data_IF_518738126389
#
_entry.id   IF_518738126389
#
_cell.length_a   1.000
_cell.length_b   1.000
_cell.length_c   1.000
_cell.angle_alpha   90.00
_cell.angle_beta   90.00
_cell.angle_gamma   90.00
#
_symmetry.space_group_name_H-M   'P 1'
#
loop_
_entity.id
_entity.type
_entity.pdbx_description
1 polymer ?
#
# COMPACT_ATOMS: atom_id res chain seq x y z
N UNK A 1 -61.34 13.91 50.23
CA UNK A 1 -60.97 14.00 48.77
C UNK A 1 -59.68 15.07 48.70
N UNK A 2 -58.66 14.48 47.66
CA UNK A 2 -57.43 14.83 47.51
C UNK A 2 -57.64 14.66 45.62
N UNK A 3 -56.78 15.87 44.80
CA UNK A 3 -56.72 16.02 43.91
C UNK A 3 -55.60 14.90 43.47
N UNK A 4 -55.24 14.10 42.64
CA UNK A 4 -54.62 13.98 42.15
C UNK A 4 -53.42 14.21 41.20
N UNK A 5 -52.28 15.29 40.91
CA UNK A 5 -52.06 16.07 40.60
C UNK A 5 -51.25 15.12 39.09
N UNK A 6 -52.04 15.68 38.14
CA UNK A 6 -51.26 14.76 36.97
C UNK A 6 -49.80 15.77 36.38
N UNK A 7 -49.17 14.35 36.26
CA UNK A 7 -47.48 15.01 36.09
C UNK A 7 -47.31 15.47 34.37
N UNK A 8 -46.77 16.35 34.45
CA UNK A 8 -46.08 16.83 32.93
C UNK A 8 -45.84 16.20 32.33
N UNK A 9 -45.83 15.39 31.03
CA UNK A 9 -45.44 14.81 30.09
C UNK A 9 -43.46 15.09 30.03
N UNK A 10 -42.67 14.37 29.95
CA UNK A 10 -41.44 14.34 29.15
C UNK A 10 -41.10 14.44 28.05
N UNK A 11 -40.78 15.69 27.39
CA UNK A 11 -40.19 15.63 25.98
C UNK A 11 -39.66 15.11 25.78
N UNK A 12 -39.57 13.55 24.39
CA UNK A 12 -38.75 13.28 23.85
C UNK A 12 -37.85 13.93 23.12
N UNK A 13 -36.28 14.26 23.14
CA UNK A 13 -35.88 15.65 22.55
C UNK A 13 -34.83 14.11 21.32
N UNK A 14 -35.43 14.98 20.08
CA UNK A 14 -35.02 14.12 18.53
C UNK A 14 -33.08 14.55 18.71
N UNK A 15 -32.10 13.32 18.84
CA UNK A 15 -30.92 13.30 19.05
C UNK A 15 -30.61 13.99 17.85
N UNK A 16 -29.39 14.43 17.41
CA UNK A 16 -28.74 15.40 16.28
C UNK A 16 -29.69 16.49 15.20
N UNK A 17 -30.52 16.56 15.70
CA UNK A 17 -31.75 17.94 14.72
C UNK A 17 -30.72 18.54 14.16
N UNK A 18 -29.88 19.53 14.56
CA UNK A 18 -28.81 20.01 13.96
C UNK A 18 -28.83 19.65 12.34
N UNK A 19 -27.65 18.30 12.80
CA UNK A 19 -27.25 17.95 11.39
C UNK A 19 -28.08 17.11 10.66
N UNK A 20 -29.50 16.65 10.97
CA UNK A 20 -30.82 16.20 10.32
C UNK A 20 -31.42 17.55 9.35
N UNK A 21 -31.37 18.94 9.91
CA UNK A 21 -31.46 20.28 9.16
C UNK A 21 -31.02 20.35 8.19
N UNK A 22 -29.80 20.47 9.05
CA UNK A 22 -28.51 20.88 7.59
C UNK A 22 -28.52 19.77 6.73
N UNK A 23 -28.41 18.49 6.57
CA UNK A 23 -28.64 17.47 5.73
C UNK A 23 -29.68 17.75 4.85
N UNK A 24 -31.05 18.25 5.24
CA UNK A 24 -32.34 18.55 4.20
C UNK A 24 -31.92 19.47 3.45
N UNK A 25 -31.83 20.48 4.14
CA UNK A 25 -31.12 21.90 3.81
C UNK A 25 -30.06 22.00 2.21
N UNK A 26 -29.20 21.00 2.75
CA UNK A 26 -28.01 20.80 2.01
C UNK A 26 -28.33 19.80 0.35
N UNK A 27 -29.39 18.77 1.25
CA UNK A 27 -29.58 17.88 0.08
C UNK A 27 -30.91 18.93 -1.43
N UNK A 28 -31.05 19.68 -1.29
CA UNK A 28 -31.79 20.40 -1.82
C UNK A 28 -31.83 21.98 -2.08
N UNK A 29 -30.59 22.34 -2.37
CA UNK A 29 -29.44 23.55 -2.44
C UNK A 29 -30.14 24.87 -2.84
N UNK A 30 -30.85 24.81 -4.02
CA UNK A 30 -31.95 25.76 -4.38
C UNK A 30 -33.43 26.06 -4.22
N UNK A 31 -33.70 25.37 -2.94
CA UNK A 31 -34.71 25.24 -2.11
C UNK A 31 -35.14 25.67 -1.25
N UNK A 32 -35.61 26.78 -0.74
CA UNK A 32 -36.11 27.06 0.68
C UNK A 32 -36.87 26.33 1.27
N UNK A 33 -36.96 26.38 3.20
CA UNK A 33 -37.66 25.25 3.85
C UNK A 33 -38.04 26.29 4.76
N UNK A 34 -39.55 26.21 5.30
CA UNK A 34 -40.27 26.68 6.51
C UNK A 34 -39.87 25.79 8.00
N UNK A 35 -40.31 25.92 8.85
CA UNK A 35 -39.92 24.74 9.86
C UNK A 35 -41.08 23.72 9.54
N UNK A 36 -42.19 23.99 9.17
CA UNK A 36 -43.44 22.50 8.58
C UNK A 36 -42.51 21.77 7.85
N UNK A 37 -42.17 22.77 6.61
CA UNK A 37 -41.43 21.94 5.69
C UNK A 37 -40.68 20.94 6.17
N UNK A 38 -39.68 21.23 6.92
CA UNK A 38 -38.54 20.51 7.36
C UNK A 38 -39.34 19.54 8.62
N UNK A 39 -40.21 19.70 9.05
CA UNK A 39 -40.44 18.91 10.55
C UNK A 39 -41.28 17.86 9.46
N UNK A 40 -42.07 17.95 8.30
CA UNK A 40 -42.71 16.82 7.38
C UNK A 40 -41.71 15.68 6.99
N UNK A 41 -40.88 16.68 6.35
CA UNK A 41 -39.11 15.53 6.56
C UNK A 41 -38.45 14.61 7.25
N UNK A 42 -38.60 15.66 8.04
CA UNK A 42 -37.93 14.50 9.53
C UNK A 42 -38.75 13.52 10.12
N UNK A 43 -40.29 13.66 9.68
CA UNK A 43 -41.32 12.79 10.23
C UNK A 43 -42.33 13.41 11.13
N UNK A 44 -42.04 14.65 11.62
CA UNK A 44 -42.68 15.21 12.95
C UNK A 44 -43.69 16.01 12.97
N UNK A 45 -45.31 15.85 13.77
CA UNK A 45 -45.77 16.40 13.80
C UNK A 45 -46.09 17.40 14.86
N UNK A 46 -45.86 16.89 15.94
CA UNK A 46 -46.21 17.36 17.49
C UNK A 46 -45.77 18.68 17.79
N UNK A 47 -46.50 19.41 18.52
CA UNK A 47 -45.86 20.92 19.25
C UNK A 47 -44.95 21.05 19.19
N UNK A 48 -44.37 20.10 20.15
CA UNK A 48 -42.97 20.22 20.69
C UNK A 48 -41.57 20.01 19.74
N UNK A 49 -41.75 18.96 18.76
CA UNK A 49 -40.78 19.12 17.87
C UNK A 49 -40.72 19.69 17.08
N UNK A 50 -41.59 20.56 16.27
CA UNK A 50 -41.63 22.14 15.79
C UNK A 50 -41.07 23.24 16.69
N UNK A 51 -41.46 23.26 18.06
CA UNK A 51 -40.57 24.46 18.85
C UNK A 51 -39.16 23.68 18.29
N UNK A 52 -38.61 22.69 18.77
CA UNK A 52 -37.44 22.38 19.30
C UNK A 52 -36.48 22.52 17.77
N UNK A 53 -37.54 22.42 16.57
CA UNK A 53 -37.24 22.59 15.06
C UNK A 53 -37.07 24.89 14.87
N UNK A 54 -37.74 25.15 15.24
CA UNK A 54 -37.71 26.99 15.63
C UNK A 54 -36.55 27.24 16.24
N UNK A 55 -36.47 26.81 17.40
CA UNK A 55 -35.46 27.42 18.03
C UNK A 55 -34.01 26.75 17.18
N UNK A 56 -33.99 25.64 16.87
CA UNK A 56 -32.93 24.87 15.93
C UNK A 56 -32.12 25.71 14.80
N UNK A 57 -33.47 26.26 13.88
CA UNK A 57 -32.72 27.04 12.75
C UNK A 57 -32.40 28.26 13.03
N UNK A 58 -33.08 29.30 14.33
CA UNK A 58 -32.46 30.48 14.91
C UNK A 58 -30.68 30.32 15.28
N UNK A 59 -30.42 29.01 16.29
CA UNK A 59 -28.96 28.65 16.65
C UNK A 59 -28.51 28.54 15.11
N UNK A 60 -28.85 27.66 13.89
CA UNK A 60 -28.31 27.40 12.89
C UNK A 60 -27.98 28.77 12.10
N UNK A 61 -28.89 29.59 11.98
CA UNK A 61 -28.67 31.02 11.31
C UNK A 61 -27.85 31.87 12.20
N UNK A 62 -27.98 31.75 13.63
CA UNK A 62 -26.85 32.72 14.60
C UNK A 62 -25.25 32.54 14.10
N UNK A 63 -25.41 31.06 14.03
CA UNK A 63 -24.05 30.57 13.13
C UNK A 63 -23.53 30.95 11.86
N UNK A 64 -24.39 31.67 11.17
CA UNK A 64 -24.31 31.72 9.74
C UNK A 64 -24.14 30.72 8.58
N UNK A 65 -24.80 29.11 9.06
CA UNK A 65 -24.62 27.88 8.53
C UNK A 65 -25.82 27.89 7.25
N UNK A 66 -27.07 28.89 8.12
CA UNK A 66 -27.95 28.89 7.05
C UNK A 66 -28.28 30.46 6.66
N UNK A 67 -29.24 30.83 6.14
CA UNK A 67 -29.66 32.01 5.97
C UNK A 67 -31.21 32.04 5.45
N UNK A 68 -31.55 32.96 6.21
CA UNK A 68 -33.18 33.45 5.78
C UNK A 68 -33.24 34.23 4.54
N UNK A 69 -34.00 33.53 3.67
CA UNK A 69 -34.07 34.60 2.69
C UNK A 69 -35.27 35.90 2.22
N UNK A 70 -36.15 34.67 2.75
CA UNK A 70 -37.77 34.91 3.42
C UNK A 70 -38.55 34.92 4.58
N UNK A 71 -38.83 35.98 5.27
CA UNK A 71 -39.36 35.18 6.16
C UNK A 71 -40.02 33.87 6.92
N UNK A 72 -39.22 33.80 7.58
CA UNK A 72 -39.43 32.17 8.05
C UNK A 72 -39.08 31.21 6.71
N UNK A 73 -38.52 31.17 6.15
CA UNK A 73 -38.09 30.28 5.23
C UNK A 73 -36.18 30.49 5.37
N UNK A 74 -35.97 29.51 5.17
CA UNK A 74 -34.18 29.00 5.33
C UNK A 74 -33.77 28.51 3.84
N UNK A 75 -32.36 28.99 3.49
CA UNK A 75 -31.73 27.82 2.68
C UNK A 75 -29.95 27.69 3.29
N UNK A 76 -29.23 26.56 2.97
CA UNK A 76 -27.84 26.53 3.60
C UNK A 76 -27.06 27.78 2.70
N UNK A 77 -26.12 28.25 3.59
CA UNK A 77 -25.49 29.50 2.88
C UNK A 77 -24.27 28.59 1.97
N UNK A 78 -24.34 28.93 0.89
CA UNK A 78 -23.19 27.73 0.07
C UNK A 78 -22.36 28.86 -0.50
N UNK A 79 -21.59 29.08 0.50
CA UNK A 79 -19.92 29.07 0.24
C UNK A 79 -18.94 28.12 0.30
N UNK A 80 -19.13 27.32 0.20
CA UNK A 80 -18.51 25.95 -0.10
C UNK A 80 -18.03 25.89 -0.86
N UNK A 81 -16.24 26.04 -0.78
CA UNK A 81 -15.15 25.50 -1.27
C UNK A 81 -15.41 24.07 -1.10
N UNK A 82 -15.61 22.87 -2.11
CA UNK A 82 -15.02 21.67 -1.93
C UNK A 82 -13.50 21.65 -2.49
N UNK A 83 -13.06 20.79 -1.52
CA UNK A 83 -11.40 20.31 -1.54
C UNK A 83 -11.25 18.60 -1.93
N UNK A 84 -10.42 18.45 -2.28
CA UNK A 84 -9.99 16.78 -2.75
C UNK A 84 -8.50 16.99 -1.72
N UNK A 85 -8.72 15.67 -1.19
CA UNK A 85 -6.88 15.59 -0.77
C UNK A 85 -7.33 13.62 0.02
N UNK A 86 -6.24 13.58 1.00
CA UNK A 86 -6.49 11.81 1.13
C UNK A 86 -6.90 11.64 2.88
N UNK A 87 -7.75 10.67 2.55
CA UNK A 87 -8.16 10.63 4.37
C UNK A 87 -7.25 9.65 5.01
N UNK A 88 -6.31 9.99 6.27
CA UNK A 88 -5.96 9.28 6.53
C UNK A 88 -7.24 8.69 8.21
N UNK A 89 -7.06 7.70 8.25
CA UNK A 89 -8.28 7.32 9.45
C UNK A 89 -7.74 6.61 10.62
N UNK A 90 -7.69 7.41 12.12
CA UNK A 90 -7.89 6.60 13.14
C UNK A 90 -8.69 5.55 13.44
N UNK A 91 -8.14 4.71 14.25
CA UNK A 91 -9.07 3.22 14.78
C UNK A 91 -10.25 3.72 15.19
N UNK A 92 -10.93 4.47 15.10
CA UNK A 92 -12.06 4.88 15.71
C UNK A 92 -13.35 5.22 14.93
N UNK A 93 -13.20 5.28 13.25
CA UNK A 93 -13.33 5.47 12.12
C UNK A 93 -13.78 7.38 12.29
N UNK A 94 -12.63 7.78 12.72
CA UNK A 94 -12.65 9.21 12.70
C UNK A 94 -11.55 9.49 12.02
N UNK A 95 -11.15 10.70 11.63
CA UNK A 95 -9.52 10.93 10.49
C UNK A 95 -9.42 12.37 10.34
N UNK A 96 -8.47 12.46 9.20
CA UNK A 96 -8.04 14.22 8.99
C UNK A 96 -7.51 13.73 7.47
N UNK A 97 -8.14 15.19 6.89
CA UNK A 97 -7.82 14.48 5.28
C UNK A 97 -6.74 16.22 5.40
N UNK A 98 -5.47 15.31 4.57
CA UNK A 98 -4.61 15.93 4.07
C UNK A 98 -5.16 16.55 2.86
N UNK A 99 -4.48 17.86 2.80
CA UNK A 99 -4.86 18.60 1.11
C UNK A 99 -3.84 19.98 1.18
N UNK A 100 -3.35 19.76 -0.40
CA UNK A 100 -2.54 21.46 -0.03
C UNK A 100 -3.32 22.41 -0.10
N UNK A 101 -4.35 22.89 0.06
CA UNK A 101 -5.18 23.70 -0.35
C UNK A 101 -5.13 24.46 1.76
N UNK A 102 -4.91 23.76 2.21
CA UNK A 102 -4.53 24.13 3.99
C UNK A 102 -3.75 23.73 4.51
N UNK A 103 -2.83 24.37 5.38
CA UNK A 103 -1.46 24.41 6.10
C UNK A 103 -1.50 23.45 6.91
N UNK A 104 -3.29 23.15 7.50
CA UNK A 104 -3.60 21.99 8.58
C UNK A 104 -4.45 21.31 8.33
N UNK A 105 -4.18 20.01 8.74
CA UNK A 105 -4.98 18.61 8.25
C UNK A 105 -6.48 19.18 8.68
N UNK A 106 -7.59 18.57 7.82
CA UNK A 106 -9.11 18.62 8.43
C UNK A 106 -9.59 17.60 9.06
N UNK A 107 -10.27 17.77 10.31
CA UNK A 107 -10.69 16.74 10.82
C UNK A 107 -12.06 16.36 10.57
N UNK A 108 -11.89 15.00 10.23
CA UNK A 108 -13.65 14.58 9.81
C UNK A 108 -14.04 13.48 11.02
N UNK A 109 -14.95 14.04 11.71
CA UNK A 109 -15.59 13.15 12.73
C UNK A 109 -16.18 11.89 12.29
N UNK A 110 -16.47 10.80 12.68
CA UNK A 110 -16.97 9.42 11.91
C UNK A 110 -18.50 9.77 11.34
N UNK A 111 -19.07 10.23 11.64
CA UNK A 111 -20.45 10.71 11.28
C UNK A 111 -20.47 11.60 9.85
N UNK A 112 -18.97 11.36 9.71
CA UNK A 112 -19.05 12.01 8.41
C UNK A 112 -18.21 11.81 7.41
N UNK A 113 -17.36 10.87 7.88
CA UNK A 113 -17.02 9.69 7.09
C UNK A 113 -17.10 9.34 5.65
N UNK A 114 -18.58 9.36 5.40
CA UNK A 114 -19.43 9.07 4.40
C UNK A 114 -18.72 7.64 3.52
N UNK A 115 -18.56 6.69 4.41
CA UNK A 115 -18.44 5.32 3.86
C UNK A 115 -16.46 5.38 3.29
N UNK A 116 -15.96 6.17 3.14
CA UNK A 116 -14.29 6.21 3.00
C UNK A 116 -13.91 5.40 3.81
N UNK A 117 -12.78 4.96 3.13
CA UNK A 117 -11.76 3.95 3.99
C UNK A 117 -10.10 4.96 3.51
N UNK A 118 -9.24 4.27 4.56
CA UNK A 118 -7.74 4.78 4.82
C UNK A 118 -7.45 4.91 3.33
N UNK A 119 -7.02 5.77 3.25
CA UNK A 119 -5.92 6.01 1.90
C UNK A 119 -6.88 6.74 0.58
N UNK A 120 -8.31 6.99 1.21
CA UNK A 120 -9.26 7.27 -0.14
C UNK A 120 -8.49 8.67 -0.22
N UNK A 121 -8.42 9.18 -2.05
CA UNK A 121 -9.14 10.32 -2.31
C UNK A 121 -10.78 10.41 -1.90
N UNK A 122 -10.73 11.66 -1.48
CA UNK A 122 -11.93 12.05 -1.08
C UNK A 122 -12.43 13.69 -1.72
N UNK A 123 -13.52 14.26 -1.90
CA UNK A 123 -14.24 15.33 -2.48
C UNK A 123 -14.57 15.70 -0.49
N UNK A 124 -14.02 17.06 -0.06
CA UNK A 124 -15.02 17.18 1.38
C UNK A 124 -14.81 18.74 0.77
N UNK A 125 -15.85 19.09 1.73
CA UNK A 125 -16.09 20.42 2.59
C UNK A 125 -15.57 20.49 3.64
N UNK A 126 -15.27 21.72 3.93
CA UNK A 126 -14.23 22.48 5.30
C UNK A 126 -15.70 23.01 5.63
N UNK A 127 -15.60 23.33 7.01
CA UNK A 127 -16.32 23.95 7.99
C UNK A 127 -15.45 25.35 8.32
N UNK A 128 -16.46 26.32 7.47
CA UNK A 128 -15.79 28.16 8.11
C UNK A 128 -15.16 27.89 9.88
N UNK A 129 -15.74 27.41 10.60
CA UNK A 129 -15.46 26.85 12.13
C UNK A 129 -14.67 26.44 12.35
N UNK A 130 -13.82 26.74 13.23
CA UNK A 130 -12.63 25.44 14.08
C UNK A 130 -13.31 25.56 15.22
N UNK A 131 -13.29 24.45 15.41
CA UNK A 131 -13.74 23.70 16.49
C UNK A 131 -12.18 23.44 17.98
N UNK A 132 -11.80 24.08 18.87
CA UNK A 132 -10.55 24.15 19.70
C UNK A 132 -9.54 24.25 19.05
N UNK A 133 -9.53 25.52 18.08
CA UNK A 133 -8.87 25.50 17.31
C UNK A 133 -8.17 24.63 15.63
N UNK A 134 -8.85 23.31 15.99
CA UNK A 134 -8.67 22.82 14.48
C UNK A 134 -9.99 22.93 13.45
N UNK A 135 -9.74 22.65 12.33
CA UNK A 135 -10.42 22.44 10.94
C UNK A 135 -11.45 21.56 10.90
N UNK A 136 -12.61 21.59 10.89
CA UNK A 136 -13.62 20.23 10.94
C UNK A 136 -13.88 20.27 9.45
N UNK A 137 -14.46 19.05 8.73
CA UNK A 137 -14.84 18.86 7.56
C UNK A 137 -16.25 17.39 7.60
N UNK A 138 -16.98 17.20 6.46
CA UNK A 138 -17.43 16.73 5.97
C UNK A 138 -16.58 15.65 4.64
N UNK A 139 -16.80 14.58 4.40
CA UNK A 139 -16.68 13.85 3.05
C UNK A 139 -17.94 13.66 2.40
N UNK A 140 -17.74 14.53 0.82
CA UNK A 140 -19.51 14.39 0.46
C UNK A 140 -18.70 13.23 -0.75
N UNK A 141 -18.00 13.18 -1.18
CA UNK A 141 -17.87 11.72 -2.23
C UNK A 141 -16.38 11.13 -1.74
N UNK A 142 -16.51 10.30 -2.59
CA UNK A 142 -15.25 9.33 -2.79
C UNK A 142 -15.15 9.60 -4.56
N UNK A 143 -13.33 9.82 -4.34
CA UNK A 143 -13.28 10.07 -5.62
C UNK A 143 -12.37 8.61 -6.33
N UNK A 144 -11.35 8.62 -5.75
CA UNK A 144 -10.99 7.32 -5.96
C UNK A 144 -10.47 6.24 -4.38
N UNK A 145 -10.97 4.91 -4.56
CA UNK A 145 -10.46 3.80 -3.42
C UNK A 145 -8.97 3.37 -3.39
N UNK A 146 -7.95 3.64 -2.49
CA UNK A 146 -6.94 3.55 -2.46
C UNK A 146 -6.58 1.53 -2.18
N UNK A 147 -7.45 1.08 -1.67
CA UNK A 147 -7.98 -0.02 -1.71
C UNK A 147 -8.56 -0.67 -2.25
N UNK A 148 -8.71 -2.20 -2.86
CA UNK A 148 -10.24 -2.77 -3.02
C UNK A 148 -10.17 -4.28 -2.04
N UNK A 149 -9.17 -4.77 -1.52
CA UNK A 149 -8.94 -6.11 -0.87
C UNK A 149 -8.17 -5.56 0.06
N UNK A 150 -8.45 -6.63 1.36
CA UNK A 150 -8.02 -6.85 3.04
C UNK A 150 -8.10 -8.25 3.10
N UNK A 151 -6.78 -8.45 4.32
CA UNK A 151 -6.99 -9.66 4.86
C UNK A 151 -7.70 -9.18 6.31
N UNK A 152 -8.55 -10.32 6.52
CA UNK A 152 -8.84 -10.60 7.87
C UNK A 152 -9.54 -12.27 8.13
N UNK A 153 -9.71 -12.06 9.25
CA UNK A 153 -10.36 -13.81 9.96
C UNK A 153 -11.94 -13.61 9.17
N UNK A 154 -12.88 -14.52 8.78
CA UNK A 154 -14.04 -15.18 8.40
C UNK A 154 -14.69 -15.14 9.53
N UNK A 155 -15.99 -15.06 9.82
CA UNK A 155 -17.11 -15.24 11.01
C UNK A 155 -18.16 -15.76 10.15
N UNK A 156 -18.30 -16.77 9.91
CA UNK A 156 -19.72 -17.74 9.50
C UNK A 156 -20.60 -17.68 10.28
N UNK A 157 -21.85 -17.08 10.49
CA UNK A 157 -23.01 -17.05 10.93
C UNK A 157 -24.39 -18.35 10.31
N UNK A 158 -23.58 -19.80 10.62
CA UNK A 158 -24.21 -20.37 9.14
C UNK A 158 -25.95 -20.18 9.73
N UNK A 159 -26.24 -20.07 10.69
CA UNK A 159 -28.19 -20.30 10.89
C UNK A 159 -28.34 -18.95 10.55
N UNK A 160 -28.03 -18.01 9.77
CA UNK A 160 -28.33 -16.74 9.35
C UNK A 160 -28.07 -16.85 8.10
N UNK A 161 -27.24 -17.53 7.50
CA UNK A 161 -26.79 -17.89 5.99
C UNK A 161 -25.55 -16.48 5.08
N UNK A 162 -24.88 -15.92 6.34
CA UNK A 162 -23.75 -15.22 5.64
C UNK A 162 -22.59 -15.26 6.97
N UNK A 163 -21.65 -14.37 6.08
CA UNK A 163 -20.55 -14.60 7.02
C UNK A 163 -20.05 -12.61 6.81
N UNK A 164 -19.32 -12.48 8.01
CA UNK A 164 -18.43 -10.90 8.11
C UNK A 164 -16.60 -11.63 7.55
N UNK A 165 -16.11 -10.85 7.52
CA UNK A 165 -14.74 -10.92 7.72
C UNK A 165 -14.26 -9.89 8.20
N UNK A 166 -13.40 -9.61 9.34
CA UNK A 166 -12.94 -8.84 10.40
C UNK A 166 -11.66 -8.92 9.95
N UNK A 167 -11.41 -7.24 9.32
CA UNK A 167 -10.17 -6.92 9.08
C UNK A 167 -9.12 -6.84 9.97
N UNK A 168 -8.08 -7.11 9.62
CA UNK A 168 -6.76 -7.17 10.43
C UNK A 168 -6.07 -5.78 10.63
N UNK A 169 -6.24 -4.98 9.48
CA UNK A 169 -5.95 -3.53 9.71
C UNK A 169 -6.67 -2.57 10.83
N UNK A 170 -6.09 -2.06 11.93
CA UNK A 170 -6.45 -1.47 12.81
C UNK A 170 -7.34 -0.22 12.31
N UNK A 171 -7.07 0.38 11.19
CA UNK A 171 -7.83 1.50 10.02
C UNK A 171 -9.19 1.21 9.35
N UNK A 172 -9.47 -0.12 9.45
CA UNK A 172 -10.42 -0.64 9.00
C UNK A 172 -11.31 -0.63 9.94
N UNK A 173 -12.73 0.31 9.61
CA UNK A 173 -13.50 0.69 10.95
C UNK A 173 -14.56 -0.21 10.69
N UNK A 174 -14.73 -0.89 9.94
CA UNK A 174 -16.28 -1.81 9.53
C UNK A 174 -15.42 -3.33 8.80
N UNK A 175 -16.89 -4.16 9.07
CA UNK A 175 -16.65 -5.85 8.65
C UNK A 175 -16.83 -5.99 7.37
N UNK A 176 -16.97 -6.86 6.71
CA UNK A 176 -16.93 -6.99 5.20
C UNK A 176 -17.96 -7.78 5.35
N UNK A 177 -18.71 -7.59 5.00
CA UNK A 177 -20.09 -8.33 4.75
C UNK A 177 -20.16 -9.72 3.46
N UNK A 178 -19.76 -11.07 3.80
CA UNK A 178 -19.80 -11.88 2.79
C UNK A 178 -20.88 -12.96 2.42
N UNK A 179 -21.93 -12.78 1.59
CA UNK A 179 -22.52 -14.10 1.16
C UNK A 179 -22.13 -15.44 1.02
N UNK A 180 -22.94 -16.11 1.51
CA UNK A 180 -22.04 -17.56 2.07
C UNK A 180 -21.67 -18.34 0.40
N UNK A 181 -22.28 -17.67 -0.36
CA UNK A 181 -22.02 -18.18 -1.93
C UNK A 181 -20.68 -18.03 -2.34
N UNK A 182 -20.54 -17.01 -1.68
CA UNK A 182 -18.90 -15.68 -2.03
C UNK A 182 -17.86 -16.34 -0.93
N UNK A 183 -18.13 -17.32 0.01
CA UNK A 183 -16.90 -17.37 0.70
C UNK A 183 -15.95 -18.64 0.14
N UNK A 184 -15.80 -18.72 -1.21
CA UNK A 184 -14.72 -19.38 -1.70
C UNK A 184 -14.24 -20.73 -0.88
N UNK A 185 -15.17 -21.20 -0.25
CA UNK A 185 -15.20 -22.71 0.36
C UNK A 185 -14.71 -22.41 1.74
N UNK A 186 -14.18 -21.18 2.31
CA UNK A 186 -13.56 -21.05 3.41
C UNK A 186 -14.29 -21.58 4.53
N UNK A 187 -13.32 -21.88 5.82
CA UNK A 187 -14.40 -22.50 7.14
C UNK A 187 -13.99 -21.19 8.41
N UNK A 188 -15.55 -21.41 9.09
CA UNK A 188 -15.44 -20.29 10.51
C UNK A 188 -13.64 -20.23 10.75
N UNK A 189 -13.51 -19.02 11.09
CA UNK A 189 -12.17 -19.04 11.72
C UNK A 189 -11.13 -19.01 10.62
N UNK A 190 -11.01 -19.22 9.64
CA UNK A 190 -10.07 -18.97 8.52
C UNK A 190 -9.57 -17.37 8.57
N UNK A 191 -8.26 -17.25 8.03
CA UNK A 191 -7.44 -16.20 7.82
C UNK A 191 -7.68 -16.15 6.03
N UNK A 192 -8.74 -15.04 5.39
CA UNK A 192 -9.37 -15.07 4.12
C UNK A 192 -8.27 -13.45 3.17
N UNK A 193 -8.67 -13.76 2.26
CA UNK A 193 -8.28 -12.45 1.11
C UNK A 193 -9.81 -12.00 0.72
N UNK A 194 -10.09 -10.68 1.41
CA UNK A 194 -11.51 -10.37 1.09
C UNK A 194 -11.58 -9.47 -0.27
N UNK A 195 -12.00 -9.25 -1.32
CA UNK A 195 -12.57 -7.90 -1.97
C UNK A 195 -13.80 -7.65 -1.39
N UNK A 196 -13.84 -6.26 -1.33
CA UNK A 196 -14.34 -5.48 -1.31
C UNK A 196 -15.49 -4.90 -2.88
N UNK A 197 -16.76 -5.17 -2.88
CA UNK A 197 -17.68 -4.90 -3.91
C UNK A 197 -18.18 -3.83 -3.92
N UNK A 198 -19.66 -3.84 -3.37
CA UNK A 198 -20.61 -2.44 -3.24
C UNK A 198 -20.32 -2.52 -1.76
N UNK A 199 -20.86 -0.99 -1.82
CA UNK A 199 -21.69 -0.72 -0.75
C UNK A 199 -23.01 0.16 -0.39
N UNK A 200 -23.81 -0.42 -0.07
CA UNK A 200 -25.19 -0.07 -0.40
C UNK A 200 -25.64 1.18 0.60
N UNK A 201 -26.29 2.24 0.19
CA UNK A 201 -26.41 3.28 0.87
C UNK A 201 -27.04 2.71 2.15
N UNK A 202 -28.10 2.21 2.34
CA UNK A 202 -28.18 2.08 3.78
C UNK A 202 -27.86 0.50 4.31
N UNK A 203 -26.62 0.32 3.93
CA UNK A 203 -25.76 -0.88 4.34
C UNK A 203 -25.21 -0.06 5.40
N UNK A 204 -24.40 -0.87 6.56
CA UNK A 204 -23.74 -0.52 7.40
C UNK A 204 -22.32 -1.50 6.94
N UNK A 205 -22.05 -2.07 6.64
CA UNK A 205 -20.81 -2.65 6.05
C UNK A 205 -20.68 -2.94 4.70
N UNK A 206 -19.53 -2.41 3.94
CA UNK A 206 -19.57 -2.79 2.73
C UNK A 206 -20.16 -4.42 1.91
N UNK A 207 -20.28 -4.99 0.96
CA UNK A 207 -20.56 -6.39 0.47
C UNK A 207 -18.72 -6.57 -0.11
N UNK A 208 -18.87 -7.85 0.17
CA UNK A 208 -17.37 -8.56 -0.95
C UNK A 208 -17.55 -10.10 -0.72
N UNK A 209 -16.06 -10.16 -1.27
CA UNK A 209 -15.94 -11.74 -1.97
C UNK A 209 -14.94 -12.41 -1.61
N UNK A 210 -14.57 -13.32 -0.82
CA UNK A 210 -13.32 -14.29 -0.14
C UNK A 210 -12.89 -14.23 -1.88
N UNK A 211 -11.36 -13.80 -1.75
CA UNK A 211 -10.93 -14.16 -2.96
C UNK A 211 -10.07 -15.46 -2.98
N UNK A 212 -9.16 -15.37 -1.78
CA UNK A 212 -8.36 -16.81 -1.31
C UNK A 212 -8.38 -16.90 0.19
N UNK A 213 -9.07 -18.45 0.49
CA UNK A 213 -8.34 -18.93 1.52
C UNK A 213 -6.77 -18.58 1.58
N UNK A 214 -6.06 -18.42 2.88
CA UNK A 214 -5.19 -18.39 3.83
C UNK A 214 -4.77 -19.21 4.54
N UNK A 215 -5.54 -19.64 5.12
CA UNK A 215 -5.29 -20.63 6.23
C UNK A 215 -5.99 -20.72 7.47
N UNK A 216 -5.59 -21.13 8.76
CA UNK A 216 -5.69 -21.37 9.98
C UNK A 216 -4.97 -20.19 10.54
N UNK A 217 -5.30 -18.85 11.12
CA UNK A 217 -4.70 -17.72 11.95
C UNK A 217 -3.93 -18.21 12.82
N UNK A 218 -2.29 -17.71 13.05
CA UNK A 218 -1.14 -18.57 14.13
C UNK A 218 -0.62 -19.30 13.33
N UNK A 219 -0.77 -19.75 12.26
CA UNK A 219 -0.07 -20.70 11.68
C UNK A 219 1.36 -20.00 10.57
N UNK A 220 2.54 -20.21 10.23
CA UNK A 220 3.51 -19.31 10.26
C UNK A 220 3.29 -19.25 8.62
N UNK A 221 2.60 -19.79 7.36
CA UNK A 221 2.73 -19.31 5.91
C UNK A 221 1.43 -18.63 5.82
N UNK A 222 0.74 -18.81 6.82
CA UNK A 222 -1.21 -18.04 6.70
C UNK A 222 -0.41 -16.60 6.91
N UNK A 223 0.33 -16.52 8.28
CA UNK A 223 0.64 -15.00 8.52
C UNK A 223 1.54 -14.36 7.96
N UNK A 224 2.62 -14.99 7.27
CA UNK A 224 3.13 -14.21 6.02
C UNK A 224 2.47 -14.21 4.82
N UNK A 225 1.23 -14.95 3.87
CA UNK A 225 0.51 -14.82 2.77
C UNK A 225 -0.10 -13.58 3.85
N UNK A 226 -0.26 -13.28 4.49
CA UNK A 226 -1.66 -12.25 5.43
C UNK A 226 -0.59 -10.82 4.93
N UNK A 227 0.51 -10.74 5.31
CA UNK A 227 1.01 -9.89 5.52
C UNK A 227 1.50 -9.20 3.91
N UNK A 228 2.01 -10.71 3.11
CA UNK A 228 2.00 -9.89 2.21
C UNK A 228 0.89 -9.34 0.97
N UNK A 229 -0.45 -10.31 1.37
CA UNK A 229 -1.50 -9.68 0.82
C UNK A 229 -2.05 -8.38 1.43
N UNK A 230 -1.79 -8.09 2.49
CA UNK A 230 -1.84 -6.94 3.35
C UNK A 230 -1.04 -5.02 2.31
N UNK A 231 -0.09 -5.53 2.46
CA UNK A 231 1.03 -4.82 1.56
C UNK A 231 0.68 -4.45 0.05
N UNK A 232 0.24 -5.91 -0.65
CA UNK A 232 -0.19 -5.73 -1.78
C UNK A 232 1.21 -6.35 -2.26
N UNK A 233 2.07 -7.13 -1.88
CA UNK A 233 3.18 -7.59 -2.49
C UNK A 233 2.74 -8.68 -2.89
N UNK A 234 2.61 -9.36 -4.30
CA UNK A 234 2.52 -10.22 -5.26
C UNK A 234 3.77 -11.12 -5.27
N UNK A 235 3.50 -12.04 -4.96
CA UNK A 235 4.63 -13.68 -4.99
C UNK A 235 4.63 -14.36 -6.25
N UNK A 236 3.89 -14.46 -6.67
CA UNK A 236 3.79 -14.93 -7.86
C UNK A 236 3.82 -13.83 -9.15
N UNK A 237 4.86 -14.69 -10.31
CA UNK A 237 4.67 -13.42 -11.44
C UNK A 237 3.13 -13.87 -12.45
N UNK A 238 2.55 -12.56 -13.27
CA UNK A 238 1.82 -13.11 -14.44
C UNK A 238 2.36 -14.04 -14.99
N UNK A 239 1.54 -14.95 -15.34
CA UNK A 239 1.87 -16.36 -15.92
C UNK A 239 2.73 -15.83 -17.21
N UNK A 240 1.97 -14.94 -18.19
CA UNK A 240 2.31 -14.38 -19.43
C UNK A 240 4.19 -13.64 -19.14
N UNK A 241 4.23 -12.95 -18.17
CA UNK A 241 5.57 -13.17 -17.57
C UNK A 241 6.63 -13.98 -17.46
N UNK A 242 6.62 -15.28 -16.57
CA UNK A 242 7.16 -15.78 -16.43
C UNK A 242 7.39 -16.93 -17.58
N UNK A 243 6.22 -17.35 -18.41
CA UNK A 243 6.25 -17.54 -20.21
C UNK A 243 7.58 -16.79 -20.77
N UNK A 244 7.37 -15.56 -20.66
CA UNK A 244 8.36 -14.54 -21.66
C UNK A 244 9.77 -14.95 -20.83
N UNK A 245 9.58 -14.09 -19.21
CA UNK A 245 11.05 -14.51 -19.35
C UNK A 245 11.78 -15.88 -19.02
N UNK A 246 11.56 -17.03 -18.87
CA UNK A 246 11.50 -18.50 -19.39
C UNK A 246 12.12 -18.50 -20.93
N UNK A 247 11.57 -17.74 -21.93
CA UNK A 247 11.89 -17.68 -23.55
C UNK A 247 12.77 -17.07 -24.09
N UNK A 248 13.35 -16.30 -23.30
CA UNK A 248 14.80 -15.74 -23.51
C UNK A 248 15.55 -16.16 -23.46
N UNK A 249 16.34 -16.13 -24.31
CA UNK A 249 17.67 -16.33 -24.64
C UNK A 249 18.94 -16.43 -23.73
N UNK A 250 19.30 -17.13 -23.03
CA UNK A 250 20.46 -16.35 -21.92
C UNK A 250 21.82 -17.17 -22.49
N UNK A 251 22.49 -17.71 -23.88
CA UNK A 251 23.22 -17.97 -24.13
C UNK A 251 23.61 -16.87 -24.47
N UNK A 252 25.74 -17.22 -23.95
CA UNK A 252 26.59 -16.32 -24.36
C UNK A 252 27.09 -16.32 -25.50
N UNK A 253 27.30 -15.64 -26.32
CA UNK A 253 27.12 -15.81 -27.90
C UNK A 253 28.58 -15.00 -28.21
N UNK A 254 29.61 -15.72 -28.91
CA UNK A 254 30.66 -15.20 -29.68
C UNK A 254 30.74 -13.29 -30.43
N UNK A 255 29.64 -12.91 -30.51
CA UNK A 255 29.04 -12.26 -31.09
C UNK A 255 29.01 -11.30 -30.13
N UNK A 256 28.28 -11.17 -29.49
CA UNK A 256 27.97 -10.78 -27.96
C UNK A 256 29.26 -11.10 -26.73
N UNK A 257 30.17 -11.70 -27.36
CA UNK A 257 31.59 -11.57 -26.36
C UNK A 257 32.60 -10.33 -27.14
N UNK A 258 32.76 -10.38 -28.32
CA UNK A 258 33.45 -9.78 -29.03
C UNK A 258 32.89 -8.09 -29.29
N UNK A 259 31.81 -7.66 -28.37
CA UNK A 259 31.46 -6.20 -28.21
C UNK A 259 31.94 -5.65 -26.77
N UNK A 260 32.58 -6.80 -26.26
CA UNK A 260 32.49 -6.45 -24.31
C UNK A 260 34.15 -6.53 -24.10
N UNK A 261 34.92 -5.66 -23.16
CA UNK A 261 35.90 -6.34 -22.80
C UNK A 261 35.86 -7.93 -22.29
N UNK A 262 37.06 -8.47 -22.95
CA UNK A 262 36.85 -9.96 -22.36
C UNK A 262 37.92 -9.88 -21.11
N UNK A 263 37.69 -10.29 -20.21
CA UNK A 263 38.16 -10.78 -18.95
C UNK A 263 37.83 -11.44 -18.15
N UNK A 264 37.87 -12.89 -18.92
CA UNK A 264 37.29 -14.05 -17.90
C UNK A 264 39.02 -14.54 -17.76
N UNK A 265 40.22 -14.06 -17.98
CA UNK A 265 41.54 -14.64 -17.80
C UNK A 265 41.56 -13.73 -15.97
N UNK A 266 40.82 -12.75 -15.59
CA UNK A 266 41.27 -11.94 -14.81
C UNK A 266 40.87 -12.52 -13.29
N UNK A 267 41.78 -12.48 -12.48
CA UNK A 267 41.24 -13.22 -11.02
C UNK A 267 39.70 -12.70 -10.61
N UNK A 268 39.32 -13.49 -10.39
CA UNK A 268 37.68 -12.87 -10.54
C UNK A 268 36.51 -14.02 -9.19
N UNK A 269 36.05 -13.15 -8.12
CA UNK A 269 35.56 -14.03 -7.13
C UNK A 269 34.25 -12.85 -6.87
N UNK A 270 33.29 -13.60 -6.01
CA UNK A 270 32.05 -13.48 -5.04
C UNK A 270 32.30 -13.40 -3.45
N UNK A 271 31.81 -12.17 -2.86
CA UNK A 271 31.89 -12.62 -1.24
C UNK A 271 30.54 -12.28 -0.88
N UNK A 272 29.51 -13.35 -0.83
CA UNK A 272 27.94 -13.02 -0.20
C UNK A 272 27.83 -13.99 1.06
N UNK A 273 26.74 -13.82 1.50
CA UNK A 273 26.14 -14.35 2.46
C UNK A 273 25.83 -15.65 2.57
N UNK A 274 26.37 -16.85 2.58
CA UNK A 274 26.05 -18.11 2.79
C UNK A 274 25.14 -18.95 2.28
N UNK A 275 23.92 -18.47 2.58
CA UNK A 275 22.13 -18.67 1.88
C UNK A 275 21.73 -17.81 0.75
N UNK A 276 22.70 -16.92 0.58
CA UNK A 276 22.49 -15.83 -0.92
C UNK A 276 22.79 -16.70 -2.34
N UNK A 277 21.92 -16.51 -3.00
CA UNK A 277 21.39 -17.58 -4.71
C UNK A 277 21.63 -16.35 -5.86
N UNK A 278 21.35 -15.02 -5.76
CA UNK A 278 21.37 -14.26 -6.43
C UNK A 278 23.06 -13.27 -5.75
N UNK A 279 24.11 -13.55 -6.64
CA UNK A 279 25.63 -12.99 -6.72
C UNK A 279 25.39 -11.65 -7.86
N UNK A 280 25.19 -10.40 -7.08
CA UNK A 280 25.32 -9.35 -8.14
C UNK A 280 26.35 -8.99 -8.56
N UNK A 281 27.75 -8.99 -7.76
CA UNK A 281 28.68 -8.32 -7.68
C UNK A 281 29.44 -9.35 -7.72
N UNK A 282 30.69 -9.26 -8.17
CA UNK A 282 31.93 -9.63 -8.42
C UNK A 282 33.51 -8.90 -8.34
N UNK A 283 34.46 -8.88 -7.70
CA UNK A 283 35.47 -8.42 -7.62
C UNK A 283 36.99 -8.77 -8.68
N UNK A 284 37.68 -8.46 -9.10
CA UNK A 284 38.89 -8.77 -9.98
C UNK A 284 40.19 -8.45 -9.48
N UNK A 285 40.97 -8.55 -9.47
CA UNK A 285 42.47 -8.16 -9.04
C UNK A 285 43.42 -8.63 -10.06
N UNK A 286 44.20 -8.16 -10.05
CA UNK A 286 45.59 -7.93 -10.93
C UNK A 286 46.49 -7.11 -10.35
N UNK A 287 47.97 -7.56 -10.28
CA UNK A 287 49.20 -6.70 -10.20
C UNK A 287 49.46 -6.40 -11.68
N UNK A 288 49.57 -5.42 -11.88
CA UNK A 288 50.29 -4.80 -13.10
C UNK A 288 51.83 -4.94 -13.69
N UNK A 289 52.19 -4.93 -14.71
CA UNK A 289 53.58 -4.82 -14.89
C UNK A 289 54.42 -3.49 -14.36
N UNK A 290 53.94 -2.34 -14.07
CA UNK A 290 54.26 -1.01 -14.06
C UNK A 290 54.19 -0.93 -12.33
N UNK A 291 53.78 -1.55 -11.81
CA UNK A 291 53.57 -1.99 -10.09
C UNK A 291 52.44 -1.13 -9.54
N UNK A 292 51.29 -1.13 -10.53
CA UNK A 292 49.78 -0.43 -10.06
C UNK A 292 48.76 -1.73 -9.98
N UNK A 293 48.01 -1.66 -9.40
CA UNK A 293 47.11 -2.64 -9.30
C UNK A 293 45.80 -2.20 -10.36
N UNK A 294 44.91 -3.66 -10.71
CA UNK A 294 44.60 -2.99 -11.54
C UNK A 294 43.06 -4.19 -10.62
N UNK A 295 41.86 -2.98 -10.47
CA UNK A 295 40.68 -3.59 -9.68
C UNK A 295 39.46 -3.42 -10.55
N UNK A 296 38.38 -4.37 -10.67
CA UNK A 296 37.39 -4.47 -11.25
C UNK A 296 36.62 -4.86 -10.53
N UNK A 297 35.71 -3.81 -10.61
CA UNK A 297 33.93 -4.28 -9.59
C UNK A 297 33.30 -4.56 -10.83
N UNK A 298 32.62 -5.33 -10.81
CA UNK A 298 31.75 -5.97 -11.94
C UNK A 298 30.26 -6.46 -11.03
N UNK A 299 29.12 -5.78 -12.02
CA UNK A 299 27.79 -5.82 -11.93
C UNK A 299 26.91 -6.95 -13.03
N UNK A 300 25.75 -7.57 -12.36
CA UNK A 300 25.31 -8.47 -13.40
C UNK A 300 24.85 -7.97 -14.62
N UNK A 301 24.88 -7.60 -15.52
CA UNK A 301 24.45 -6.79 -17.02
C UNK A 301 23.23 -6.87 -16.98
N UNK A 302 22.17 -7.01 -16.06
CA UNK A 302 20.34 -6.79 -16.35
C UNK A 302 19.81 -6.78 -17.16
N UNK A 303 20.52 -5.65 -17.64
CA UNK A 303 19.94 -4.57 -18.63
C UNK A 303 20.25 -5.69 -20.42
N UNK A 304 21.22 -6.48 -20.13
CA UNK A 304 21.20 -6.99 -21.61
C UNK A 304 20.13 -7.87 -21.57
N UNK A 305 19.38 -8.45 -20.67
CA UNK A 305 18.53 -9.28 -20.33
C UNK A 305 16.77 -9.01 -20.47
N UNK A 306 16.51 -7.91 -19.34
CA UNK A 306 15.36 -7.66 -19.01
C UNK A 306 15.44 -5.91 -20.43
N UNK A 307 14.96 -5.38 -21.53
CA UNK A 307 14.89 -4.68 -21.93
C UNK A 307 13.49 -4.26 -22.04
N UNK A 308 13.83 -2.19 -22.52
CA UNK A 308 12.51 -1.07 -22.11
C UNK A 308 11.46 -1.70 -22.78
N UNK A 309 10.56 -1.67 -22.31
CA UNK A 309 9.54 -1.10 -23.01
C UNK A 309 8.83 -3.02 -23.28
N UNK A 310 9.41 -3.95 -22.55
CA UNK A 310 8.94 -5.38 -22.53
C UNK A 310 7.69 -5.47 -21.42
N UNK A 311 6.93 -6.76 -21.64
CA UNK A 311 6.32 -6.86 -20.46
C UNK A 311 7.36 -7.50 -19.01
N UNK A 312 8.11 -8.22 -19.32
CA UNK A 312 9.03 -7.95 -18.15
C UNK A 312 9.72 -6.71 -17.70
N UNK A 313 10.01 -5.61 -17.97
CA UNK A 313 10.19 -4.29 -18.03
C UNK A 313 9.08 -3.59 -17.15
N UNK A 314 8.05 -3.76 -17.49
CA UNK A 314 6.56 -3.22 -17.20
C UNK A 314 6.67 -3.93 -15.24
N UNK A 315 6.66 -5.37 -15.31
CA UNK A 315 6.76 -6.04 -14.51
C UNK A 315 7.51 -5.66 -12.93
N UNK A 316 8.93 -5.41 -13.49
CA UNK A 316 10.26 -5.33 -12.68
C UNK A 316 9.77 -3.73 -11.95
N UNK A 317 9.18 -2.83 -12.92
CA UNK A 317 8.85 -1.08 -12.87
C UNK A 317 8.08 -1.48 -11.40
N UNK A 318 6.92 -2.06 -11.78
CA UNK A 318 5.81 -2.01 -10.50
C UNK A 318 5.98 -2.94 -9.50
N UNK A 319 6.95 -3.73 -9.60
CA UNK A 319 7.95 -4.24 -8.73
C UNK A 319 8.91 -3.54 -7.53
N UNK A 320 9.20 -2.88 -8.24
CA UNK A 320 10.49 -1.71 -8.08
C UNK A 320 11.53 -2.26 -7.26
N UNK A 321 11.75 -3.70 -6.49
CA UNK A 321 12.53 -3.98 -5.77
C UNK A 321 12.32 -5.56 -5.21
N UNK A 322 13.23 -6.20 -4.62
CA UNK A 322 12.95 -7.72 -4.14
C UNK A 322 12.53 -6.77 -2.89
N UNK A 323 11.83 -7.96 -2.19
CA UNK A 323 11.20 -7.98 -1.01
C UNK A 323 12.11 -9.37 0.01
N UNK A 324 12.67 -8.99 1.08
CA UNK A 324 13.19 -9.98 2.05
C UNK A 324 12.24 -9.89 2.69
N UNK A 325 11.97 -10.93 3.36
CA UNK A 325 10.90 -11.05 4.47
C UNK A 325 11.64 -12.63 4.99
N UNK A 326 11.66 -12.75 6.67
CA UNK A 326 12.52 -13.46 7.61
C UNK A 326 12.45 -15.06 6.88
N UNK A 327 11.72 -15.50 6.54
CA UNK A 327 11.84 -16.97 6.03
C UNK A 327 11.37 -17.30 3.80
N UNK A 328 11.44 -15.61 3.72
CA UNK A 328 11.13 -15.76 2.00
C UNK A 328 12.06 -14.75 1.23
N UNK A 329 11.95 -14.43 -0.26
CA UNK A 329 12.35 -13.53 -0.99
C UNK A 329 10.68 -12.90 -1.79
N UNK A 330 10.37 -12.00 -1.84
CA UNK A 330 9.63 -11.78 -3.37
C UNK A 330 10.32 -10.91 -3.98
N UNK A 331 11.32 -11.97 -5.23
CA UNK A 331 12.06 -11.37 -6.15
C UNK A 331 11.57 -10.31 -7.01
N UNK A 332 11.85 -9.53 -7.70
CA UNK A 332 12.14 -8.09 -8.52
C UNK A 332 11.63 -8.90 -10.04
N UNK A 333 12.52 -9.74 -10.13
CA UNK A 333 13.00 -10.63 -11.20
C UNK A 333 12.80 -11.88 -11.45
N UNK A 334 12.51 -12.76 -12.20
CA UNK A 334 12.14 -14.10 -12.39
C UNK A 334 13.37 -15.14 -12.09
N UNK A 335 13.29 -16.17 -11.93
CA UNK A 335 14.01 -17.09 -11.46
C UNK A 335 15.30 -16.88 -12.09
N UNK A 336 14.51 -17.07 -13.76
CA UNK A 336 15.64 -17.53 -14.72
C UNK A 336 16.26 -16.30 -14.85
N UNK A 337 16.73 -15.00 -14.98
CA UNK A 337 16.79 -14.19 -14.46
C UNK A 337 17.93 -13.66 -13.31
N UNK A 338 17.37 -13.70 -12.10
CA UNK A 338 18.15 -13.54 -10.75
C UNK A 338 18.88 -14.28 -11.19
N UNK A 339 18.76 -15.80 -10.32
CA UNK A 339 19.56 -16.92 -9.65
C UNK A 339 20.32 -17.60 -11.40
N UNK A 340 19.68 -17.74 -12.13
CA UNK A 340 20.44 -17.91 -13.43
C UNK A 340 20.89 -17.35 -14.23
N UNK A 341 20.50 -16.33 -15.30
CA UNK A 341 21.53 -15.84 -16.23
C UNK A 341 21.88 -14.98 -15.45
N UNK A 342 21.67 -13.91 -14.74
CA UNK A 342 22.74 -12.73 -13.79
C UNK A 342 23.25 -13.15 -12.63
N UNK A 343 22.66 -14.01 -11.93
CA UNK A 343 23.60 -14.12 -10.48
C UNK A 343 25.46 -14.89 -11.04
N UNK A 344 26.17 -14.26 -10.60
CA UNK A 344 27.63 -14.69 -11.05
C UNK A 344 28.39 -15.53 -10.86
N UNK A 345 27.77 -16.89 -10.53
CA UNK A 345 27.93 -18.20 -10.53
C UNK A 345 29.76 -18.21 -10.64
N UNK A 346 30.12 -19.23 -9.75
CA UNK A 346 31.66 -19.69 -9.96
C UNK A 346 31.71 -20.40 -11.30
N UNK A 347 32.67 -20.61 -11.96
CA UNK A 347 33.14 -21.42 -12.88
C UNK A 347 32.19 -21.35 -13.91
N UNK A 348 31.28 -20.18 -14.85
CA UNK A 348 30.47 -20.28 -15.58
C UNK A 348 31.04 -18.81 -15.81
N UNK A 349 30.58 -18.26 -17.29
CA UNK A 349 30.81 -17.04 -18.07
C UNK A 349 29.14 -16.06 -17.88
N UNK A 350 29.56 -15.09 -17.61
CA UNK A 350 29.06 -14.12 -17.16
C UNK A 350 28.97 -12.48 -17.81
N UNK A 351 28.05 -12.35 -18.19
CA UNK A 351 28.31 -10.94 -18.67
C UNK A 351 27.69 -9.80 -17.51
N UNK A 352 28.54 -8.94 -17.69
CA UNK A 352 28.95 -7.95 -16.53
C UNK A 352 29.16 -5.91 -17.25
N UNK A 353 28.65 -5.44 -16.44
CA UNK A 353 29.02 -3.65 -16.22
C UNK A 353 29.83 -3.83 -15.58
N UNK A 354 31.41 -3.33 -15.65
CA UNK A 354 31.86 -3.20 -14.85
C UNK A 354 32.83 -1.45 -14.43
N UNK A 355 33.55 -1.51 -13.63
CA UNK A 355 34.25 -0.08 -13.48
C UNK A 355 35.95 -1.02 -13.16
N UNK A 356 36.31 -0.35 -13.74
CA UNK A 356 37.82 -1.28 -13.29
C UNK A 356 39.19 0.39 -13.16
N UNK A 357 39.52 0.20 -12.04
CA UNK A 357 40.41 1.33 -11.55
C UNK A 357 42.14 0.60 -11.68
N UNK A 358 42.50 1.34 -11.97
CA UNK A 358 44.16 1.25 -11.68
C UNK A 358 44.64 1.97 -10.68
N UNK A 359 44.94 1.45 -9.61
CA UNK A 359 45.02 2.08 -7.91
C UNK A 359 46.84 1.86 -7.55
N UNK A 360 48.07 2.83 -7.38
CA UNK A 360 48.67 2.91 -6.46
C UNK A 360 49.10 2.24 -4.97
N UNK A 361 49.95 1.46 -4.24
CA UNK A 361 49.96 1.33 -2.77
C UNK A 361 49.36 2.37 -1.66
N UNK A 362 49.05 3.57 -2.27
CA UNK A 362 48.39 4.46 -1.37
C UNK A 362 46.99 4.50 -1.92
N UNK A 363 46.45 4.00 -2.79
CA UNK A 363 44.97 3.91 -3.14
C UNK A 363 44.39 4.74 -3.64
N UNK A 364 45.37 5.82 -4.34
CA UNK A 364 45.07 6.82 -5.37
C UNK A 364 45.05 6.08 -6.83
N UNK A 365 43.40 6.61 -7.19
CA UNK A 365 43.60 6.06 -8.53
C UNK A 365 44.17 6.72 -9.60
N UNK A 366 44.22 6.26 -10.78
CA UNK A 366 45.56 6.28 -11.40
C UNK A 366 44.66 6.68 -13.10
N UNK A 367 44.35 5.34 -13.30
CA UNK A 367 43.28 5.50 -14.11
C UNK A 367 41.99 4.86 -13.93
N UNK A 368 40.74 5.22 -14.79
CA UNK A 368 39.55 4.29 -14.38
C UNK A 368 38.98 4.23 -15.61
N UNK A 369 38.06 3.13 -16.33
CA UNK A 369 37.17 2.78 -16.86
C UNK A 369 36.05 2.06 -16.90
N UNK A 370 34.79 2.24 -17.32
CA UNK A 370 33.38 1.77 -17.64
C UNK A 370 32.92 1.29 -18.27
N UNK A 371 32.56 0.32 -18.62
CA UNK A 371 31.81 -0.43 -19.60
C UNK A 371 31.56 -1.64 -18.90
N UNK A 372 30.73 -2.39 -20.33
CA UNK A 372 30.36 -3.72 -20.13
C UNK A 372 31.65 -4.51 -20.96
N UNK A 373 31.51 -5.85 -19.78
CA UNK A 373 32.54 -7.09 -20.19
C UNK A 373 32.14 -8.25 -20.21
N UNK A 374 32.86 -9.06 -20.47
CA UNK A 374 32.16 -10.79 -20.18
C UNK A 374 33.48 -10.82 -18.66
N UNK A 375 32.92 -11.58 -18.07
CA UNK A 375 34.00 -12.35 -16.83
C UNK A 375 33.88 -13.65 -17.13
N UNK A 376 34.43 -14.39 -16.02
CA UNK A 376 34.81 -15.63 -15.20
C UNK A 376 35.40 -15.62 -13.81
N UNK A 377 33.72 -16.16 -12.87
CA UNK A 377 34.01 -16.16 -11.67
C UNK A 377 35.03 -17.53 -11.32
N UNK A 378 36.07 -17.49 -10.68
CA UNK A 378 36.88 -18.61 -10.51
C UNK A 378 36.58 -18.83 -8.62
N UNK A 379 35.76 -18.21 -7.70
CA UNK A 379 35.16 -18.54 -6.58
C UNK A 379 34.32 -17.55 -6.14
N UNK A 380 33.61 -18.43 -5.24
CA UNK A 380 32.31 -18.21 -4.45
C UNK A 380 32.72 -18.12 -2.87
N UNK A 381 32.65 -17.25 -2.17
CA UNK A 381 33.17 -17.18 -0.94
C UNK A 381 31.76 -16.83 -0.29
N UNK A 382 31.92 -17.74 1.67
CA UNK A 382 31.20 -16.68 2.23
C UNK A 382 31.95 -15.44 3.22
N UNK A 383 31.68 -14.65 3.79
CA UNK A 383 31.80 -13.60 4.64
C UNK A 383 32.95 -14.76 5.08
N UNK A 384 32.51 -15.20 6.32
CA UNK A 384 33.36 -16.68 6.88
C UNK A 384 34.61 -17.07 6.42
N UNK A 385 34.43 -17.71 5.15
CA UNK A 385 34.88 -18.56 4.35
C UNK A 385 36.51 -17.15 4.46
N UNK A 386 36.04 -15.95 3.61
CA UNK A 386 36.68 -14.74 3.35
C UNK A 386 37.55 -14.46 4.31
N UNK A 387 37.19 -14.20 5.39
CA UNK A 387 37.38 -13.67 6.43
C UNK A 387 38.81 -14.54 7.37
N UNK A 388 38.66 -15.87 7.02
CA UNK A 388 39.30 -17.27 7.22
C UNK A 388 40.22 -17.36 6.65
N UNK A 389 40.56 -17.46 5.32
CA UNK A 389 41.44 -17.06 4.00
C UNK A 389 42.52 -16.08 4.51
N UNK A 390 42.20 -14.41 5.21
CA UNK A 390 42.58 -13.35 5.43
C UNK A 390 43.83 -13.89 6.58
N UNK A 391 43.05 -14.71 7.54
CA UNK A 391 43.71 -14.81 8.81
C UNK A 391 44.69 -15.92 8.78
N UNK A 392 44.14 -17.10 7.83
CA UNK A 392 45.12 -18.40 7.37
C UNK A 392 46.41 -17.59 7.13
N UNK A 393 48.19 -17.97 8.34
CA UNK A 393 48.97 -17.53 8.10
C UNK A 393 49.72 -19.03 7.16
N UNK A 394 49.38 -19.75 6.59
CA UNK A 394 49.68 -20.96 6.15
C UNK A 394 49.23 -21.23 4.95
N UNK A 395 50.22 -21.12 3.88
CA UNK A 395 49.96 -21.50 2.02
C UNK A 395 49.75 -22.49 1.76
N UNK A 396 49.62 -23.12 2.67
CA UNK A 396 48.30 -24.47 2.54
C UNK A 396 46.82 -24.56 2.16
N UNK A 397 46.26 -23.69 2.44
CA UNK A 397 45.04 -23.76 1.89
C UNK A 397 44.56 -22.90 0.38
N UNK A 398 46.07 -22.04 -0.06
CA UNK A 398 45.60 -21.24 -1.32
C UNK A 398 46.21 -22.52 -2.37
N UNK A 399 46.48 -23.66 -2.09
CA UNK A 399 46.29 -24.62 -3.14
C UNK A 399 45.02 -24.97 -3.39
N UNK A 400 44.19 -24.63 -3.04
CA UNK A 400 42.46 -25.59 -3.37
C UNK A 400 42.08 -24.48 -4.36
N UNK A 401 42.74 -23.45 -4.93
CA UNK A 401 42.09 -22.56 -5.60
C UNK A 401 43.01 -21.91 -6.79
N UNK A 402 43.87 -22.53 -6.98
CA UNK A 402 45.12 -22.47 -8.14
C UNK A 402 44.56 -23.47 -9.15
#
# INVERSE_FOLDING_TARGET
MTRKKKGKSKSKGISNLSNTILSILKKERNQTFNYKQIAAKIGVNDASSRNQIIKKLRDLQGKKEIEEVERGKFKAVINAEYHTGILDLAAKGNGYIICDDFEDDVFIASNNINKALNGDEVEFYAYKRRVRGKMEGEITNIIKRAKSEYVGVIQIHEKKNFAFVVCDSNKMYKDIFVPINKINKAEDGDKVLVSLEDWPEKSDSPNGKVLKVLGKPGEHNTEIHAILAEYGLPMEFPHEVEEFANNIDTTITEEEISKRRDMRKDLTFTIDPKDAKDFDDALSFEVLDNGLYEIGIHIADVSHYLQEGTILDDEAYERATSVYLVDRVVPMLPEVLSNNACSLRPHEEKLTFSAVFQMNDKCEIKNEWYGRTVTYSDARFAYEEAQALLKATQITFLKKFR
#
